data_IF_127672104966
#
_entry.id   IF_127672104966
#
_cell.length_a   1.000
_cell.length_b   1.000
_cell.length_c   1.000
_cell.angle_alpha   90.00
_cell.angle_beta   90.00
_cell.angle_gamma   90.00
#
_symmetry.space_group_name_H-M   'P 1'
#
loop_
_entity.id
_entity.type
_entity.pdbx_description
1 polymer ?
#
# COMPACT_ATOMS: atom_id res chain seq x y z
N UNK A 1 16.12 14.78 6.92
CA UNK A 1 15.11 14.75 5.73
C UNK A 1 14.85 13.64 5.23
N UNK A 2 14.61 12.40 5.66
CA UNK A 2 13.87 11.82 4.74
C UNK A 2 12.39 10.89 4.94
N UNK A 3 11.47 11.43 3.80
CA UNK A 3 10.03 10.76 4.33
C UNK A 3 9.68 10.16 3.30
N UNK A 4 10.10 9.12 3.06
CA UNK A 4 9.15 7.86 1.76
C UNK A 4 9.39 6.36 2.97
N UNK A 5 8.32 6.20 3.93
CA UNK A 5 8.64 4.46 4.17
C UNK A 5 7.51 3.68 2.98
N UNK A 6 8.48 2.93 2.14
CA UNK A 6 8.41 1.87 1.98
C UNK A 6 7.21 1.09 0.97
N UNK A 7 6.79 1.02 0.02
CA UNK A 7 6.17 0.26 -0.89
C UNK A 7 7.10 -1.34 -0.72
N UNK A 8 7.02 -2.38 -0.05
CA UNK A 8 7.60 -3.53 0.17
C UNK A 8 7.24 -4.56 -0.51
N UNK A 9 7.69 -4.73 -1.28
CA UNK A 9 7.57 -6.11 -2.82
C UNK A 9 7.93 -5.61 -4.67
N UNK A 10 7.77 -4.33 -4.49
CA UNK A 10 8.60 -3.43 -5.70
C UNK A 10 9.41 -2.39 -5.00
N UNK A 11 10.66 -3.17 -5.07
CA UNK A 11 11.82 -1.99 -5.12
C UNK A 11 11.44 -0.88 -5.66
N UNK A 12 11.56 0.48 -5.12
CA UNK A 12 11.87 1.95 -6.02
C UNK A 12 11.31 2.14 -7.48
N UNK A 13 9.80 2.06 -7.28
CA UNK A 13 8.94 2.71 -8.37
C UNK A 13 9.64 4.36 -8.58
N UNK A 14 9.99 5.05 -7.57
CA UNK A 14 9.97 6.52 -7.41
C UNK A 14 10.88 6.58 -6.48
N UNK A 15 12.25 7.28 -6.52
CA UNK A 15 12.66 7.64 -5.40
C UNK A 15 12.82 8.93 -5.15
N UNK A 16 12.61 9.58 -3.97
CA UNK A 16 12.40 11.27 -3.53
C UNK A 16 12.33 12.17 -4.72
N UNK A 17 13.64 12.14 -5.41
CA UNK A 17 13.80 12.92 -6.67
C UNK A 17 12.90 12.74 -7.76
N UNK A 18 12.27 11.39 -8.00
CA UNK A 18 11.53 11.30 -9.13
C UNK A 18 10.06 11.51 -8.79
N UNK A 19 9.19 12.26 -8.93
CA UNK A 19 7.79 12.22 -8.00
C UNK A 19 7.09 11.50 -8.52
N UNK A 20 6.46 10.38 -7.56
CA UNK A 20 5.78 9.46 -8.26
C UNK A 20 4.26 10.14 -8.43
N UNK A 21 3.93 10.69 -8.37
CA UNK A 21 2.72 11.07 -8.83
C UNK A 21 2.71 12.36 -9.53
N UNK A 22 3.45 12.59 -10.49
CA UNK A 22 3.63 12.77 -11.93
C UNK A 22 3.69 12.21 -12.70
N UNK A 23 3.69 10.47 -12.50
CA UNK A 23 4.58 9.34 -13.62
C UNK A 23 2.74 8.54 -14.08
N UNK A 24 2.75 8.12 -14.91
CA UNK A 24 2.22 6.71 -15.79
C UNK A 24 1.99 5.92 -14.80
N UNK A 25 1.06 5.12 -14.17
CA UNK A 25 1.61 4.05 -12.97
C UNK A 25 0.83 2.94 -13.77
N UNK A 26 -0.12 3.75 -14.71
CA UNK A 26 -0.91 2.65 -15.77
C UNK A 26 -0.34 1.91 -16.96
N UNK A 27 0.46 2.89 -17.24
CA UNK A 27 1.44 2.12 -18.08
C UNK A 27 2.40 1.63 -17.94
N UNK A 28 3.01 1.57 -16.82
CA UNK A 28 4.23 1.28 -16.18
C UNK A 28 3.74 -0.58 -15.36
N UNK A 29 2.67 -0.24 -15.36
CA UNK A 29 1.65 -1.67 -14.77
C UNK A 29 1.62 -2.58 -16.04
N UNK A 30 1.37 -1.99 -17.37
CA UNK A 30 0.44 -2.74 -18.49
C UNK A 30 2.25 -3.49 -18.85
N UNK A 31 3.12 -2.62 -19.14
CA UNK A 31 4.74 -3.23 -19.11
C UNK A 31 4.94 -4.47 -18.14
N UNK A 32 4.84 -4.07 -17.06
CA UNK A 32 4.98 -5.49 -16.22
C UNK A 32 4.33 -6.74 -15.90
N UNK A 33 3.12 -6.19 -16.83
CA UNK A 33 1.57 -7.19 -17.05
C UNK A 33 0.81 -7.55 -15.33
N UNK A 34 1.37 -6.74 -14.89
CA UNK A 34 0.24 -6.75 -13.29
C UNK A 34 -0.74 -5.51 -12.92
N UNK A 35 -0.69 -6.10 -11.09
CA UNK A 35 -1.29 -5.10 -10.12
C UNK A 35 -0.17 -4.47 -9.40
N UNK A 36 -0.55 -3.60 -8.68
CA UNK A 36 0.30 -2.50 -7.57
C UNK A 36 -0.05 -2.48 -6.06
N UNK A 37 0.30 -2.81 -5.19
CA UNK A 37 -0.08 -2.53 -3.83
C UNK A 37 0.64 -1.72 -3.12
N UNK A 38 0.29 -0.44 -1.96
CA UNK A 38 0.85 0.33 -1.65
C UNK A 38 0.11 0.51 0.32
N UNK A 39 0.71 1.29 0.70
CA UNK A 39 0.83 1.35 2.04
C UNK A 39 0.85 3.18 2.06
N UNK A 40 0.25 3.96 1.84
CA UNK A 40 0.76 5.36 1.10
C UNK A 40 1.45 6.21 2.48
N UNK A 41 2.28 7.13 2.65
CA UNK A 41 2.44 7.94 4.18
C UNK A 41 1.31 8.39 4.55
N UNK A 42 1.13 8.70 5.70
CA UNK A 42 -0.48 10.21 6.38
C UNK A 42 0.60 11.55 6.43
N UNK A 43 1.50 12.12 5.37
CA UNK A 43 2.19 13.50 5.60
C UNK A 43 1.09 14.22 4.94
N UNK A 44 1.23 15.41 6.13
CA UNK A 44 0.74 17.08 4.87
C UNK A 44 0.85 17.38 3.83
N UNK A 45 0.24 17.69 2.77
CA UNK A 45 0.56 17.93 1.24
C UNK A 45 1.65 18.57 1.40
N UNK A 46 2.73 18.25 0.63
CA UNK A 46 3.86 19.04 0.01
C UNK A 46 4.77 18.97 -1.07
N UNK A 47 5.23 20.13 -1.44
CA UNK A 47 5.52 20.62 -3.21
C UNK A 47 6.66 20.96 -3.10
N UNK A 48 7.29 20.30 -4.18
CA UNK A 48 8.43 19.99 -4.65
C UNK A 48 8.45 20.74 -6.22
N UNK A 49 9.50 21.89 -6.58
CA UNK A 49 9.27 22.61 -7.74
C UNK A 49 7.51 22.46 -8.55
N UNK A 50 6.98 23.18 -7.72
CA UNK A 50 5.25 23.34 -8.11
C UNK A 50 4.87 22.13 -8.48
N UNK A 51 5.07 20.68 -8.09
CA UNK A 51 4.42 19.78 -7.80
C UNK A 51 4.18 18.77 -6.76
N UNK A 52 2.87 18.60 -6.34
CA UNK A 52 2.48 17.78 -5.40
C UNK A 52 3.46 16.12 -4.94
N UNK A 53 4.17 16.36 -3.75
CA UNK A 53 4.76 15.00 -3.65
C UNK A 53 4.47 14.12 -2.36
N UNK A 54 2.92 14.30 -1.78
CA UNK A 54 2.65 13.78 -0.77
C UNK A 54 1.79 14.56 -0.33
N UNK A 55 0.91 13.82 0.03
CA UNK A 55 -0.68 13.98 0.86
C UNK A 55 -1.85 13.01 0.16
N UNK A 56 -2.39 12.63 0.94
CA UNK A 56 -3.42 11.19 0.73
C UNK A 56 -4.55 11.95 -0.63
N UNK A 57 -5.06 13.18 -0.27
CA UNK A 57 -5.72 13.53 -0.99
C UNK A 57 -5.11 13.43 -1.96
N UNK A 58 -4.11 13.88 -2.96
CA UNK A 58 -3.27 14.02 -3.90
C UNK A 58 -3.28 12.50 -4.37
N UNK A 59 -2.65 11.24 -3.05
CA UNK A 59 -2.16 10.01 -3.57
C UNK A 59 -3.64 9.53 -4.28
N UNK A 60 -4.58 9.99 -3.50
CA UNK A 60 -6.38 9.09 -3.93
C UNK A 60 -6.62 9.84 -5.24
N UNK A 61 -6.47 10.85 -5.71
CA UNK A 61 -6.77 11.49 -6.78
C UNK A 61 -5.87 11.00 -7.94
N UNK A 62 -4.66 10.50 -7.93
CA UNK A 62 -3.84 10.19 -8.89
C UNK A 62 -4.07 8.70 -9.23
N UNK A 63 -4.21 7.68 -7.69
CA UNK A 63 -4.32 6.32 -7.88
C UNK A 63 -6.04 6.29 -8.36
N UNK A 64 -6.87 6.82 -8.55
CA UNK A 64 -7.93 6.88 -9.14
C UNK A 64 -8.38 7.47 -10.88
N UNK A 65 -7.42 8.52 -10.78
CA UNK A 65 -6.85 9.03 -12.47
C UNK A 65 -6.41 7.93 -13.09
N UNK A 66 -5.26 7.07 -12.77
CA UNK A 66 -4.40 5.61 -12.82
C UNK A 66 -5.25 4.12 -13.15
N UNK A 67 -6.33 4.62 -12.34
CA UNK A 67 -7.38 3.30 -12.18
C UNK A 67 -8.45 3.73 -13.50
N UNK A 68 -8.71 4.88 -13.62
CA UNK A 68 -9.42 5.16 -15.20
C UNK A 68 -8.40 4.86 -16.62
N UNK A 69 -7.03 4.91 -16.41
CA UNK A 69 -6.38 4.41 -17.32
C UNK A 69 -6.20 2.61 -17.53
N UNK A 70 -6.79 2.17 -16.81
CA UNK A 70 -6.40 0.77 -16.70
C UNK A 70 -6.05 -0.05 -15.82
N UNK A 71 -4.66 1.02 -14.54
CA UNK A 71 -4.05 0.03 -13.69
C UNK A 71 -5.06 -0.47 -12.63
N UNK A 72 -4.56 -1.05 -11.94
CA UNK A 72 -5.40 -1.96 -10.59
C UNK A 72 -4.68 -2.06 -9.67
N UNK A 73 -4.86 -1.41 -8.36
CA UNK A 73 -4.17 -1.32 -7.41
C UNK A 73 -4.93 -1.72 -6.08
N UNK A 74 -4.12 -2.24 -5.30
CA UNK A 74 -4.41 -2.41 -4.22
C UNK A 74 -4.04 -1.80 -2.71
N UNK A 75 -4.82 -0.90 -1.62
CA UNK A 75 -4.10 -0.27 -0.50
C UNK A 75 -4.27 -0.23 0.98
N UNK A 76 -3.18 -0.70 1.18
CA UNK A 76 -3.59 -0.68 2.75
C UNK A 76 -3.65 1.16 3.47
N UNK A 77 -4.73 1.29 3.85
CA UNK A 77 -5.16 2.54 4.40
C UNK A 77 -5.83 2.00 5.41
N UNK A 78 -6.28 3.33 6.52
CA UNK A 78 -6.56 3.85 7.85
C UNK A 78 -7.84 4.07 7.00
N UNK A 79 -8.43 3.37 8.14
CA UNK A 79 -9.79 3.17 7.90
C UNK A 79 -10.67 4.73 8.70
N UNK A 80 -10.73 5.86 7.21
CA UNK A 80 -10.55 7.17 7.82
C UNK A 80 -11.75 8.03 6.99
N UNK A 81 -13.43 7.55 7.33
CA UNK A 81 -14.44 7.96 6.84
C UNK A 81 -14.81 9.14 7.00
N UNK A 82 -14.53 9.84 8.02
CA UNK A 82 -14.26 11.47 7.73
C UNK A 82 -13.38 12.16 7.00
N UNK A 83 -12.43 11.33 6.44
CA UNK A 83 -11.40 12.60 5.87
C UNK A 83 -11.77 12.57 4.47
N UNK A 84 -11.51 13.81 4.14
CA UNK A 84 -12.01 13.98 2.53
C UNK A 84 -11.19 13.39 1.23
N UNK A 85 -9.93 12.17 2.07
CA UNK A 85 -9.12 11.42 1.10
C UNK A 85 -9.88 10.29 1.32
N UNK A 86 -10.65 9.97 2.16
CA UNK A 86 -11.17 8.84 2.06
C UNK A 86 -11.88 7.90 0.72
N UNK A 87 -10.97 6.82 0.21
CA UNK A 87 -11.55 6.88 -1.32
C UNK A 87 -12.97 5.98 -1.23
N UNK A 88 -13.92 6.84 -1.26
CA UNK A 88 -15.64 6.24 -1.33
C UNK A 88 -16.16 5.32 -2.73
N UNK A 89 -15.47 5.96 -3.82
CA UNK A 89 -15.51 5.25 -4.98
C UNK A 89 -14.19 4.49 -5.23
N UNK A 90 -13.71 3.78 -4.42
CA UNK A 90 -12.82 2.45 -4.49
C UNK A 90 -14.18 1.12 -5.01
N UNK A 91 -13.51 0.32 -5.98
CA UNK A 91 -14.17 -0.90 -6.08
C UNK A 91 -14.21 -1.41 -4.93
N UNK A 92 -13.14 -2.19 -4.24
CA UNK A 92 -13.72 -2.70 -3.32
C UNK A 92 -13.25 -1.32 -2.30
N UNK A 93 -13.69 -1.96 -1.03
CA UNK A 93 -13.11 -2.01 0.53
C UNK A 93 -13.66 -2.67 1.89
N UNK A 94 -12.26 -3.33 2.17
CA UNK A 94 -12.54 -4.22 2.96
C UNK A 94 -11.87 -3.87 4.50
N UNK A 95 -13.06 -3.82 4.97
CA UNK A 95 -12.35 -3.70 6.67
C UNK A 95 -11.75 -4.86 7.08
N UNK A 96 -10.57 -4.42 8.12
CA UNK A 96 -10.17 -4.92 8.72
C UNK A 96 -10.35 -5.06 10.42
N UNK A 97 -10.95 -6.10 10.75
CA UNK A 97 -10.93 -6.58 12.38
C UNK A 97 -10.16 -6.93 12.59
N UNK A 98 -9.83 -6.30 13.88
CA UNK A 98 -8.31 -5.86 14.35
C UNK A 98 -7.28 -5.31 13.71
N UNK A 99 -6.12 -5.11 14.97
CA UNK A 99 -5.35 -3.91 14.51
C UNK A 99 -4.25 -4.48 14.16
N UNK A 100 -3.87 -4.04 12.91
CA UNK A 100 -2.26 -4.06 12.06
C UNK A 100 -1.63 -3.53 12.89
N UNK A 101 -0.73 -4.17 13.59
CA UNK A 101 0.60 -4.10 14.40
C UNK A 101 2.14 -3.49 12.61
N UNK A 102 2.73 -2.91 12.98
CA UNK A 102 4.01 -2.86 12.13
C UNK A 102 5.27 -3.54 12.67
N UNK A 103 6.28 -4.22 12.72
CA UNK A 103 7.23 -4.47 13.43
C UNK A 103 8.34 -3.37 13.55
N UNK A 104 8.92 -2.93 14.77
CA UNK A 104 10.07 -2.05 14.48
C UNK A 104 11.22 -2.49 13.69
N UNK A 105 11.58 -1.87 12.58
CA UNK A 105 12.98 -1.75 12.56
C UNK A 105 14.10 -2.17 13.48
N UNK A 106 14.91 -3.10 13.72
CA UNK A 106 16.24 -3.14 14.21
C UNK A 106 16.71 -2.18 14.89
N UNK A 107 17.24 -1.56 13.68
CA UNK A 107 18.12 -0.23 13.84
C UNK A 107 17.33 0.78 14.85
N UNK A 108 16.17 0.69 15.09
CA UNK A 108 15.03 1.94 15.83
C UNK A 108 15.59 1.76 17.30
N UNK A 109 16.06 2.78 17.66
CA UNK A 109 16.40 3.04 19.25
C UNK A 109 15.69 3.97 19.72
N UNK A 110 14.58 3.63 20.82
CA UNK A 110 14.01 4.83 21.24
C UNK A 110 14.53 4.99 22.68
N UNK A 111 14.07 6.88 22.30
CA UNK A 111 15.11 7.89 23.10
C UNK A 111 14.16 7.58 24.61
N UNK A 112 13.05 6.86 24.81
CA UNK A 112 12.66 7.00 26.47
C UNK A 112 11.48 5.61 25.95
N UNK A 113 10.84 5.21 26.79
CA UNK A 113 9.99 3.79 27.05
C UNK A 113 8.11 4.68 26.92
N UNK A 114 8.51 5.81 26.55
CA UNK A 114 6.90 6.67 25.91
C UNK A 114 7.15 6.41 24.23
N UNK A 115 7.99 6.57 23.87
CA UNK A 115 8.52 6.28 22.18
C UNK A 115 8.57 4.90 22.14
N UNK A 116 8.88 3.83 22.55
CA UNK A 116 8.40 2.55 22.55
C UNK A 116 7.33 2.14 21.45
N UNK A 117 7.51 1.92 20.20
CA UNK A 117 6.18 2.08 18.99
C UNK A 117 5.30 0.43 19.64
N UNK A 118 4.21 1.85 20.03
CA UNK A 118 3.25 0.50 20.42
C UNK A 118 2.15 0.52 18.63
N UNK A 119 2.39 -0.27 18.01
CA UNK A 119 1.70 -1.00 16.75
C UNK A 119 0.60 0.52 16.19
N UNK A 120 0.78 0.99 15.07
CA UNK A 120 -0.16 1.50 15.36
C UNK A 120 -1.69 1.40 15.21
N UNK A 121 -2.33 2.02 16.20
CA UNK A 121 -3.44 0.97 16.56
C UNK A 121 -4.92 2.22 15.86
N UNK A 122 -4.67 2.42 14.58
CA UNK A 122 -5.73 2.72 13.45
C UNK A 122 -6.70 1.47 12.82
N UNK A 123 -8.06 1.79 12.66
CA UNK A 123 -8.55 0.85 12.43
C UNK A 123 -8.14 0.56 11.00
N UNK A 124 -7.70 -0.53 10.33
CA UNK A 124 -7.24 -0.38 9.00
C UNK A 124 -8.58 -1.39 7.87
N UNK A 125 -8.25 -0.66 6.33
CA UNK A 125 -9.05 -1.00 5.22
C UNK A 125 -8.05 -1.48 4.76
N UNK A 126 -8.46 -1.81 3.35
CA UNK A 126 -7.90 -2.20 2.06
C UNK A 126 -9.18 -1.95 1.52
N UNK A 127 -8.90 -0.83 -0.09
CA UNK A 127 -9.09 -0.30 -0.60
C UNK A 127 -8.82 -0.73 -2.23
N UNK A 128 -9.37 -1.33 -2.94
CA UNK A 128 -9.07 -1.80 -4.43
C UNK A 128 -9.41 -0.92 -5.03
N UNK A 129 -8.80 -1.06 -6.25
CA UNK A 129 -9.11 -0.01 -7.40
C UNK A 129 -8.71 -0.63 -9.04
N UNK A 130 -9.66 -1.40 -9.50
CA UNK A 130 -9.85 -2.13 -10.61
C UNK A 130 -10.98 -2.15 -10.89
N UNK A 131 -11.25 -1.64 -12.05
CA UNK A 131 -12.92 -1.57 -13.05
C UNK A 131 -13.01 -3.41 -13.32
N UNK A 132 -12.28 -4.03 -13.49
CA UNK A 132 -13.05 -5.27 -13.07
C UNK A 132 -13.38 -6.13 -12.06
N UNK A 133 -12.95 -5.14 -10.83
CA UNK A 133 -13.63 -6.06 -9.56
C UNK A 133 -15.09 -6.64 -10.45
N UNK A 134 -15.52 -7.81 -9.33
CA UNK A 134 -16.55 -8.39 -10.05
C UNK A 134 -17.29 -8.58 -8.31
N UNK A 135 -16.91 -8.30 -7.17
CA UNK A 135 -17.55 -8.22 -5.91
C UNK A 135 -17.90 -7.32 -5.05
N UNK A 136 -18.55 -7.94 -4.21
CA UNK A 136 -19.68 -6.77 -3.22
C UNK A 136 -18.23 -5.77 -3.53
N UNK A 137 -18.88 -4.50 -2.91
CA UNK A 137 -18.28 -3.16 -3.05
C UNK A 137 -17.67 -3.05 -1.61
N UNK A 138 -17.94 -3.64 -0.73
CA UNK A 138 -17.70 -3.32 0.89
C UNK A 138 -17.62 -4.88 1.33
N UNK A 139 -16.90 -5.27 2.06
CA UNK A 139 -16.51 -5.98 2.93
C UNK A 139 -15.74 -6.20 4.67
N UNK A 140 -15.44 -7.63 4.78
CA UNK A 140 -15.07 -7.15 6.15
C UNK A 140 -13.63 -8.99 6.14
N UNK A 141 -12.43 -8.11 6.75
CA UNK A 141 -11.75 -9.57 6.62
C UNK A 141 -11.23 -9.49 8.13
N UNK A 142 -10.86 -10.64 8.79
CA UNK A 142 -10.18 -11.08 10.22
C UNK A 142 -8.25 -10.55 9.90
N UNK A 143 -7.84 -9.44 10.83
CA UNK A 143 -6.51 -9.77 10.95
C UNK A 143 -5.83 -10.59 10.58
N UNK A 144 -5.91 -11.60 11.90
CA UNK A 144 -5.64 -13.30 11.55
C UNK A 144 -5.49 -13.89 10.07
N UNK A 145 -6.55 -13.69 9.39
CA UNK A 145 -6.88 -14.26 7.91
C UNK A 145 -5.91 -13.86 7.18
N UNK A 146 -5.94 -12.13 7.17
CA UNK A 146 -5.11 -11.72 6.21
C UNK A 146 -3.83 -11.99 6.34
N UNK A 147 -3.30 -12.17 7.58
CA UNK A 147 -2.02 -12.32 7.89
C UNK A 147 -1.50 -14.05 7.55
N UNK A 148 -2.59 -14.37 7.77
CA UNK A 148 -2.32 -16.24 7.35
C UNK A 148 -2.22 -16.46 6.00
N UNK A 149 -3.12 -15.57 4.79
CA UNK A 149 -3.27 -15.71 3.51
C UNK A 149 -1.53 -14.95 3.19
N UNK A 150 -1.28 -13.95 3.83
CA UNK A 150 0.13 -13.21 3.12
C UNK A 150 1.52 -13.99 3.58
N UNK A 151 1.13 -14.66 4.62
CA UNK A 151 2.45 -16.09 4.77
C UNK A 151 2.41 -17.24 3.67
N UNK A 152 1.26 -17.90 3.77
CA UNK A 152 0.83 -18.65 2.81
C UNK A 152 1.49 -18.39 1.10
N UNK A 153 1.49 -17.20 0.88
CA UNK A 153 1.79 -16.26 -0.76
C UNK A 153 2.93 -16.28 -0.57
N UNK A 154 3.90 -15.88 0.47
CA UNK A 154 5.13 -15.85 0.84
C UNK A 154 5.38 -17.18 1.03
N UNK A 155 5.44 -17.95 1.52
CA UNK A 155 5.63 -19.18 1.34
C UNK A 155 5.59 -19.59 0.26
N UNK A 156 4.16 -19.67 -0.89
CA UNK A 156 4.63 -20.15 -2.29
C UNK A 156 5.50 -19.35 -3.02
N UNK A 157 5.70 -17.91 -3.28
CA UNK A 157 6.86 -17.34 -3.94
C UNK A 157 8.28 -18.30 -3.61
N UNK A 158 8.85 -18.27 -2.39
CA UNK A 158 9.53 -18.83 -1.77
C UNK A 158 10.06 -20.11 -2.41
N UNK A 159 9.29 -21.10 -2.37
CA UNK A 159 9.22 -22.33 -2.50
C UNK A 159 9.24 -22.44 -4.42
N UNK A 160 8.77 -21.12 -5.04
CA UNK A 160 9.31 -21.03 -6.49
C UNK A 160 10.07 -20.68 -6.82
N UNK A 161 11.00 -19.71 -5.85
CA UNK A 161 12.31 -19.28 -6.05
C UNK A 161 13.26 -20.47 -6.28
N UNK A 162 13.01 -21.30 -5.27
CA UNK A 162 13.99 -22.02 -4.54
C UNK A 162 14.45 -23.35 -6.13
N UNK A 163 12.89 -23.55 -6.52
CA UNK A 163 12.58 -24.39 -7.73
C UNK A 163 13.51 -23.72 -9.12
N UNK A 164 12.86 -22.28 -9.11
CA UNK A 164 13.69 -22.06 -9.93
C UNK A 164 15.21 -21.87 -10.24
N UNK A 165 15.73 -21.47 -8.93
CA UNK A 165 17.51 -21.77 -8.73
C UNK A 165 18.20 -23.17 -8.63
N UNK A 166 17.27 -23.87 -8.77
CA UNK A 166 17.91 -25.25 -8.58
C UNK A 166 18.42 -25.81 -7.05
N UNK A 167 18.14 -25.00 -6.40
CA UNK A 167 18.10 -25.47 -5.02
C UNK A 167 17.26 -27.03 -4.49
N UNK A 168 16.52 -27.18 -4.82
CA UNK A 168 15.48 -28.26 -4.44
C UNK A 168 15.63 -29.29 -5.70
N UNK A 169 16.45 -30.58 -4.90
CA UNK A 169 15.84 -31.27 -5.77
C UNK A 169 15.18 -32.25 -4.69
#
# INVERSE_FOLDING_TARGET
>A
HHLLPNLHHVRGLYPAEDNALTQDWSARLTELGGAAYANPPYSRASRHEGQYITGMTHIMQHTMAMREAGGRYVFLIKAATSESWWPENADHIAFIRGRVGFDVPDWFVPADDKQKPSGAFFAGAIAVFDKNWRGPSTSYINREELESMGRMFINQIQRAALRIQGIAA
#
